data_IF_984718711365
#
_entry.id   IF_984718711365
#
_cell.length_a   1.000
_cell.length_b   1.000
_cell.length_c   1.000
_cell.angle_alpha   90.00
_cell.angle_beta   90.00
_cell.angle_gamma   90.00
#
_symmetry.space_group_name_H-M   'P 1'
#
loop_
_entity.id
_entity.type
_entity.pdbx_description
1 polymer ?
#
# COMPACT_ATOMS: atom_id res chain seq x y z
N UNK A 1 25.11 42.98 7.27
CA UNK A 1 25.62 41.10 7.32
C UNK A 1 24.61 40.57 6.93
N UNK A 2 23.91 40.08 5.93
CA UNK A 2 24.32 38.50 5.90
C UNK A 2 23.99 37.46 7.02
N UNK A 3 22.29 36.84 6.60
CA UNK A 3 22.32 35.73 6.61
C UNK A 3 21.26 35.35 5.27
N UNK A 4 22.16 35.13 3.76
CA UNK A 4 21.54 34.87 3.03
C UNK A 4 21.44 33.13 3.65
N UNK A 5 20.93 32.00 2.53
CA UNK A 5 20.83 30.83 2.80
C UNK A 5 20.35 29.77 3.32
N UNK A 6 18.90 30.00 3.95
CA UNK A 6 18.57 28.53 4.08
C UNK A 6 17.78 28.28 3.12
N UNK A 7 18.18 28.00 1.43
CA UNK A 7 18.11 27.38 0.46
C UNK A 7 17.69 25.89 0.86
N UNK A 8 16.38 25.56 0.71
CA UNK A 8 15.44 24.67 0.06
C UNK A 8 16.36 22.81 0.53
N UNK A 9 15.61 22.20 1.38
CA UNK A 9 16.25 21.15 1.29
C UNK A 9 15.23 20.70 1.80
N UNK A 10 13.68 20.54 0.83
CA UNK A 10 13.18 20.03 1.21
C UNK A 10 13.01 18.99 0.23
N UNK A 11 13.60 17.94 0.28
CA UNK A 11 14.04 16.61 -1.19
C UNK A 11 12.48 15.96 -0.81
N UNK A 12 12.30 15.51 -2.30
CA UNK A 12 10.53 15.12 -2.49
C UNK A 12 10.11 13.97 -2.13
N UNK A 13 9.30 14.43 -0.84
CA UNK A 13 8.39 13.45 -0.47
C UNK A 13 7.14 13.49 -0.85
N UNK A 14 7.35 14.01 -2.10
CA UNK A 14 5.73 13.50 -3.11
C UNK A 14 6.39 12.43 -3.93
N UNK A 15 7.46 11.66 -3.80
CA UNK A 15 7.55 10.44 -5.14
C UNK A 15 7.55 8.81 -5.17
N UNK A 16 7.58 8.95 -3.75
CA UNK A 16 6.83 7.28 -2.84
C UNK A 16 5.45 7.05 -2.48
N UNK A 17 4.21 7.58 -3.45
CA UNK A 17 3.24 7.44 -2.75
C UNK A 17 2.26 6.90 -4.22
N UNK A 18 1.86 5.86 -3.36
CA UNK A 18 1.37 4.46 -4.72
C UNK A 18 0.38 5.45 -5.14
N UNK A 19 0.40 5.24 -6.49
CA UNK A 19 -0.03 6.57 -7.49
C UNK A 19 -1.42 6.28 -7.57
N UNK A 20 -2.03 5.23 -7.19
CA UNK A 20 -3.39 4.73 -7.05
C UNK A 20 -3.97 5.28 -5.89
N UNK A 21 -4.63 6.20 -6.00
CA UNK A 21 -6.15 7.16 -5.17
C UNK A 21 -7.30 7.45 -5.04
N UNK A 22 -8.06 7.36 -4.36
CA UNK A 22 -9.70 7.73 -4.48
C UNK A 22 -9.28 8.62 -3.00
N UNK A 23 -10.59 9.75 -2.97
CA UNK A 23 -11.19 10.56 -2.36
C UNK A 23 -11.87 9.94 -1.01
N UNK A 24 -12.60 8.39 -1.51
CA UNK A 24 -13.33 7.91 -0.16
C UNK A 24 -12.82 6.79 -0.25
N UNK A 25 -13.26 5.89 0.86
CA UNK A 25 -12.57 4.79 0.63
C UNK A 25 -13.50 3.15 -0.12
N UNK A 26 -13.02 2.84 -0.93
CA UNK A 26 -13.26 2.10 -1.46
C UNK A 26 -13.72 0.46 -1.44
N UNK A 27 -12.93 0.15 -0.29
CA UNK A 27 -13.08 -1.49 0.29
C UNK A 27 -13.42 -0.74 1.88
N UNK A 28 -14.59 -1.04 1.66
CA UNK A 28 -16.39 -1.27 2.74
C UNK A 28 -15.62 -2.21 3.93
N UNK A 29 -16.32 -2.09 4.95
CA UNK A 29 -16.30 -3.61 6.32
C UNK A 29 -16.79 -4.66 5.82
N UNK A 30 -17.95 -4.77 4.53
CA UNK A 30 -18.03 -6.02 3.74
C UNK A 30 -17.26 -6.82 2.88
N UNK A 31 -16.60 -5.97 2.29
CA UNK A 31 -15.93 -6.24 1.15
C UNK A 31 -14.53 -6.69 1.85
N UNK A 32 -13.67 -6.22 3.07
CA UNK A 32 -12.91 -6.67 3.93
C UNK A 32 -12.59 -7.50 4.08
N UNK A 33 -11.37 -8.45 4.48
CA UNK A 33 -11.01 -9.82 4.40
C UNK A 33 -10.13 -9.67 5.68
N UNK A 34 -9.81 -10.82 6.34
CA UNK A 34 -9.32 -11.44 7.44
C UNK A 34 -7.71 -11.64 6.74
N UNK A 35 -6.74 -10.87 6.34
CA UNK A 35 -5.50 -11.86 5.92
C UNK A 35 -4.42 -12.07 6.74
N UNK A 36 -3.78 -11.19 7.88
CA UNK A 36 -3.24 -11.35 8.89
C UNK A 36 -3.84 -11.62 10.20
N UNK A 37 -3.59 -12.83 10.80
CA UNK A 37 -4.09 -12.76 12.27
C UNK A 37 -3.92 -11.85 12.99
N UNK A 38 -4.62 -11.10 14.08
CA UNK A 38 -3.87 -10.96 15.17
C UNK A 38 -2.45 -11.47 16.26
N UNK A 39 -1.38 -10.59 16.67
CA UNK A 39 0.16 -11.39 17.02
C UNK A 39 1.06 -10.40 16.73
N UNK A 40 1.93 -10.64 17.46
CA UNK A 40 3.28 -9.91 17.27
C UNK A 40 4.02 -9.91 16.04
N UNK A 41 4.19 -8.79 15.40
CA UNK A 41 4.86 -8.49 13.52
C UNK A 41 6.21 -7.22 13.93
N UNK A 42 6.96 -8.13 12.91
CA UNK A 42 8.35 -7.09 12.87
C UNK A 42 7.84 -6.61 11.20
N UNK A 43 8.22 -5.60 11.59
CA UNK A 43 7.88 -4.77 9.73
C UNK A 43 9.29 -4.37 9.52
N UNK A 44 9.84 -4.66 8.05
CA UNK A 44 10.98 -4.14 7.71
C UNK A 44 10.64 -3.31 6.23
N UNK A 45 10.56 -2.54 5.93
CA UNK A 45 10.57 -1.66 4.49
C UNK A 45 12.15 -2.46 3.62
N UNK A 46 11.82 -2.37 2.36
CA UNK A 46 12.76 -2.74 1.27
C UNK A 46 12.84 -1.11 0.22
N UNK A 47 14.32 -0.64 0.37
CA UNK A 47 14.56 0.52 -0.55
C UNK A 47 14.14 0.14 -2.20
N UNK A 48 14.39 1.55 -3.35
CA UNK A 48 13.90 0.96 -4.58
C UNK A 48 14.82 0.33 -5.47
N UNK A 49 15.55 -0.45 -4.70
CA UNK A 49 16.75 -1.56 -5.46
C UNK A 49 16.22 -2.87 -4.92
N UNK A 50 14.74 -2.64 -3.90
CA UNK A 50 14.43 -4.24 -3.12
C UNK A 50 15.41 -4.81 -2.59
N UNK A 51 16.01 -3.76 -2.18
CA UNK A 51 17.09 -4.11 -0.48
C UNK A 51 16.59 -3.90 0.58
N UNK A 52 16.59 -5.04 1.34
CA UNK A 52 15.91 -4.35 3.03
C UNK A 52 17.03 -3.64 3.56
N UNK A 53 15.92 -2.95 3.75
CA UNK A 53 16.19 -1.22 4.52
C UNK A 53 17.14 -1.84 6.05
N UNK A 54 18.06 -2.15 6.43
CA UNK A 54 19.06 -1.93 7.35
C UNK A 54 18.27 -2.67 8.89
N UNK A 55 17.16 -3.36 8.60
CA UNK A 55 16.56 -4.64 9.28
C UNK A 55 15.62 -3.63 10.33
N UNK A 56 14.66 -4.50 10.64
CA UNK A 56 13.50 -4.24 11.88
C UNK A 56 13.54 -2.90 11.97
N UNK A 57 12.51 -1.90 11.38
CA UNK A 57 11.83 -0.67 11.54
C UNK A 57 10.88 -0.08 12.60
N UNK A 58 10.36 -1.24 12.69
CA UNK A 58 8.85 -1.19 13.89
C UNK A 58 8.83 -2.34 13.77
N UNK A 59 8.02 -3.20 15.41
CA UNK A 59 7.96 -3.87 15.31
C UNK A 59 6.56 -3.62 16.85
N UNK A 60 5.86 -4.61 16.73
CA UNK A 60 4.36 -4.43 17.84
C UNK A 60 3.10 -5.07 17.52
N UNK A 61 2.26 -5.27 18.35
CA UNK A 61 1.06 -6.58 18.00
C UNK A 61 0.25 -5.77 16.81
N UNK A 62 0.11 -6.24 15.70
CA UNK A 62 -1.34 -5.80 14.94
C UNK A 62 -2.63 -6.61 15.69
N UNK A 63 -3.60 -6.00 15.76
CA UNK A 63 -4.83 -6.19 15.84
C UNK A 63 -6.06 -6.23 14.71
N UNK A 64 -7.30 -6.68 14.87
CA UNK A 64 -8.28 -6.52 13.58
C UNK A 64 -9.23 -6.48 14.27
N UNK A 65 -9.63 -5.40 14.34
CA UNK A 65 -11.30 -4.47 14.49
C UNK A 65 -12.14 -5.38 14.03
N UNK A 66 -13.08 -6.26 14.59
CA UNK A 66 -14.03 -7.28 14.37
C UNK A 66 -15.40 -6.48 13.37
N UNK A 67 -15.74 -4.96 13.50
CA UNK A 67 -16.62 -4.34 12.95
C UNK A 67 -16.14 -3.71 12.16
N UNK A 68 -15.04 -2.97 12.63
CA UNK A 68 -14.12 -2.22 11.48
C UNK A 68 -13.77 -2.87 10.04
N UNK A 69 -13.55 -4.01 10.51
CA UNK A 69 -12.42 -4.76 9.97
C UNK A 69 -11.27 -4.14 9.57
N UNK A 70 -10.41 -3.29 10.74
CA UNK A 70 -9.47 -2.73 9.94
C UNK A 70 -7.95 -3.37 10.87
N UNK A 71 -6.83 -3.00 10.61
CA UNK A 71 -5.51 -3.46 11.02
C UNK A 71 -5.66 -2.37 11.56
N UNK A 72 -4.82 -2.37 13.32
CA UNK A 72 -4.21 -1.48 14.01
C UNK A 72 -3.10 -1.86 14.58
N UNK A 73 -2.57 -0.95 15.84
CA UNK A 73 -1.77 -1.43 16.52
C UNK A 73 -1.65 -0.23 17.49
N UNK A 74 -1.49 -0.37 18.98
CA UNK A 74 -1.12 0.43 19.86
C UNK A 74 0.40 0.98 19.63
N UNK A 75 1.94 0.44 19.29
CA UNK A 75 2.49 0.25 18.86
C UNK A 75 2.79 1.35 18.51
N UNK A 76 3.83 2.56 18.79
CA UNK A 76 3.73 4.04 18.26
C UNK A 76 4.61 3.34 16.56
N UNK A 77 3.94 4.83 15.42
CA UNK A 77 4.11 4.08 14.72
C UNK A 77 4.22 3.48 13.37
N UNK A 78 2.75 2.94 13.66
CA UNK A 78 2.38 1.50 12.81
C UNK A 78 2.62 1.92 11.47
N UNK A 79 3.03 1.32 10.72
CA UNK A 79 3.37 2.11 9.36
C UNK A 79 1.63 2.25 8.31
N UNK A 80 1.21 1.29 8.82
CA UNK A 80 -0.25 0.87 7.73
C UNK A 80 -1.82 0.90 8.81
N UNK A 81 -1.20 2.16 9.97
CA UNK A 81 -2.84 2.00 10.70
C UNK A 81 -3.88 2.00 9.74
N UNK A 82 -4.91 1.83 10.07
CA UNK A 82 -6.06 1.79 9.78
C UNK A 82 -6.59 0.91 8.56
N UNK A 83 -5.48 0.19 7.55
CA UNK A 83 -5.40 -0.43 6.79
C UNK A 83 -7.13 -1.44 6.52
N UNK A 84 -7.56 -1.69 5.83
CA UNK A 84 -8.53 -2.98 4.74
C UNK A 84 -7.92 -3.52 4.34
N UNK A 85 -7.62 -4.90 3.77
CA UNK A 85 -7.91 -5.66 2.88
C UNK A 85 -8.81 -6.45 2.02
N UNK A 86 -9.08 -6.35 0.67
CA UNK A 86 -9.62 -6.91 -0.22
C UNK A 86 -9.25 -7.80 -0.75
N UNK A 87 -9.31 -9.25 -0.75
CA UNK A 87 -8.91 -10.12 -1.15
C UNK A 87 -8.96 -9.95 -2.71
N UNK A 88 -7.95 -10.63 -3.34
CA UNK A 88 -8.14 -10.35 -5.12
C UNK A 88 -7.83 -11.69 -5.87
N UNK A 89 -7.23 -12.40 -5.68
CA UNK A 89 -7.11 -13.69 -6.20
C UNK A 89 -5.92 -14.41 -5.33
N UNK A 90 -6.88 -16.38 -4.87
CA UNK A 90 -5.54 -17.19 -4.08
C UNK A 90 -4.80 -15.76 -2.66
N UNK A 91 -3.68 -15.82 -2.46
CA UNK A 91 -3.00 -15.46 -1.67
C UNK A 91 -2.94 -13.77 -1.88
N UNK A 92 -3.26 -13.46 -2.63
CA UNK A 92 -3.17 -11.94 -3.08
C UNK A 92 -4.31 -10.40 -2.67
N UNK A 93 -4.02 -9.50 -1.81
CA UNK A 93 -4.83 -9.13 -1.20
C UNK A 93 -4.19 -7.53 -2.07
N UNK A 94 -5.11 -6.43 -2.04
CA UNK A 94 -5.16 -5.22 -2.23
C UNK A 94 -5.38 -4.84 -0.75
N UNK A 95 -4.69 -3.70 -0.17
CA UNK A 95 -4.47 -2.93 0.58
C UNK A 95 -5.59 -1.91 0.53
N UNK A 96 -5.81 -1.02 0.97
CA UNK A 96 -6.78 0.17 1.53
C UNK A 96 -6.14 0.95 2.44
N UNK A 97 -5.31 1.62 2.54
CA UNK A 97 -4.53 2.65 3.67
C UNK A 97 -4.73 3.96 3.70
N UNK A 98 -5.22 4.36 5.12
CA UNK A 98 -5.90 5.93 5.23
C UNK A 98 -4.94 6.65 4.97
N UNK A 99 -4.80 8.12 3.85
CA UNK A 99 -3.85 8.99 4.69
C UNK A 99 -4.34 10.24 5.04
N UNK A 100 -3.53 11.56 5.32
CA UNK A 100 -4.49 12.82 5.68
C UNK A 100 -5.31 13.55 4.62
N UNK A 101 -5.19 12.75 3.12
CA UNK A 101 -5.47 13.98 2.36
C UNK A 101 -6.12 12.79 1.34
N UNK A 102 -6.11 11.64 1.34
CA UNK A 102 -6.17 10.63 0.42
C UNK A 102 -6.84 9.00 0.76
N UNK A 103 -6.94 8.52 0.27
CA UNK A 103 -7.12 6.92 0.31
C UNK A 103 -6.31 6.25 -0.38
N UNK A 104 -4.70 5.88 -0.49
CA UNK A 104 -3.75 4.88 -0.63
C UNK A 104 -4.26 3.46 -1.07
N UNK A 105 -3.37 3.09 -2.31
CA UNK A 105 -4.03 1.23 -2.11
C UNK A 105 -2.54 1.00 -2.52
N UNK A 106 -2.17 -0.55 -1.86
CA UNK A 106 -1.09 -1.63 -2.05
C UNK A 106 -1.35 -2.84 -2.59
N UNK A 107 -0.85 -3.42 -2.86
CA UNK A 107 -0.89 -5.13 -2.89
C UNK A 107 -0.21 -6.03 -2.26
N UNK A 108 -0.53 -6.98 -1.81
CA UNK A 108 -0.22 -7.89 -0.51
C UNK A 108 -0.07 -9.45 -1.05
N UNK A 109 1.21 -9.35 -0.73
CA UNK A 109 1.27 -10.98 -1.09
C UNK A 109 1.11 -11.93 0.39
N UNK A 110 0.52 -13.10 0.79
CA UNK A 110 0.01 -13.88 2.25
C UNK A 110 0.96 -14.73 2.08
N UNK A 111 1.80 -15.65 2.98
CA UNK A 111 2.45 -16.81 3.10
C UNK A 111 1.98 -16.91 4.27
N UNK A 112 2.46 -17.89 5.09
CA UNK A 112 2.52 -18.81 6.75
C UNK A 112 2.18 -17.85 7.44
N UNK A 113 3.59 -17.10 7.76
CA UNK A 113 4.42 -16.40 8.91
C UNK A 113 4.51 -15.06 8.29
N UNK A 114 4.32 -14.51 7.24
CA UNK A 114 4.92 -13.71 6.54
C UNK A 114 3.99 -12.92 5.42
N UNK A 115 4.29 -11.69 5.33
CA UNK A 115 3.37 -10.65 4.30
C UNK A 115 4.68 -9.87 3.23
N UNK A 116 4.20 -9.97 2.24
CA UNK A 116 4.93 -8.84 1.69
C UNK A 116 4.21 -7.76 1.16
N UNK A 117 4.68 -6.86 0.58
CA UNK A 117 3.60 -5.51 -0.08
C UNK A 117 4.69 -4.98 -1.16
N UNK A 118 3.68 -4.23 -2.11
CA UNK A 118 4.33 -3.80 -3.06
C UNK A 118 3.28 -2.68 -3.11
N UNK A 119 3.93 -1.34 -3.41
CA UNK A 119 2.95 0.05 -3.82
C UNK A 119 3.28 -0.35 -5.63
N UNK A 120 1.64 -0.30 -5.95
CA UNK A 120 1.89 -0.33 -7.68
C UNK A 120 2.12 0.91 -8.02
N UNK A 121 2.74 1.25 -9.11
CA UNK A 121 2.78 2.92 -10.15
C UNK A 121 2.72 2.14 -11.09
N UNK A 122 1.10 2.76 -10.91
CA UNK A 122 0.40 3.41 -12.15
C UNK A 122 0.79 4.16 -13.92
N UNK A 123 2.25 4.52 -13.27
CA UNK A 123 2.88 4.78 -14.40
C UNK A 123 3.48 3.83 -15.44
N UNK A 124 3.38 2.77 -15.25
CA UNK A 124 3.71 1.30 -15.49
C UNK A 124 2.54 1.12 -17.07
N UNK A 125 1.25 1.44 -16.43
CA UNK A 125 0.31 1.15 -17.42
C UNK A 125 -0.03 2.53 -18.68
N UNK A 126 -0.72 2.28 -19.85
CA UNK A 126 -0.27 2.83 -20.72
C UNK A 126 -1.62 3.55 -20.77
N UNK A 127 -1.82 5.01 -21.62
CA UNK A 127 -3.08 6.03 -21.27
C UNK A 127 -4.33 5.02 -21.74
N UNK A 128 -4.20 4.09 -22.74
CA UNK A 128 -5.39 2.87 -22.79
C UNK A 128 -5.68 2.29 -21.78
N UNK A 129 -4.94 1.62 -21.72
CA UNK A 129 -5.18 0.45 -20.19
C UNK A 129 -5.75 1.12 -18.91
N UNK A 130 -5.61 2.53 -19.03
CA UNK A 130 -5.85 3.42 -17.96
C UNK A 130 -7.63 3.42 -18.10
N UNK A 131 -7.39 4.09 -19.50
CA UNK A 131 -8.80 4.33 -20.19
C UNK A 131 -10.00 3.50 -20.35
N UNK A 132 -9.71 2.28 -20.76
CA UNK A 132 -10.08 0.67 -20.76
C UNK A 132 -11.04 0.47 -19.29
N UNK A 133 -9.95 1.01 -18.17
CA UNK A 133 -10.44 0.45 -16.89
C UNK A 133 -11.20 2.26 -16.39
N UNK A 134 -11.83 3.09 -16.94
CA UNK A 134 -12.34 4.05 -16.85
C UNK A 134 -11.38 5.71 -15.95
N UNK A 135 -10.10 5.26 -15.73
CA UNK A 135 -9.49 5.72 -14.86
C UNK A 135 -8.32 7.24 -15.50
N UNK A 136 -8.32 8.21 -14.79
CA UNK A 136 -7.74 9.20 -15.64
C UNK A 136 -6.14 9.43 -14.78
N UNK A 137 -5.65 9.97 -15.28
CA UNK A 137 -4.39 10.69 -14.56
C UNK A 137 -4.99 12.03 -14.03
N UNK A 138 -4.46 12.70 -12.72
CA UNK A 138 -4.48 13.86 -13.12
C UNK A 138 -3.16 14.41 -12.55
N UNK A 139 -3.34 16.21 -12.71
CA UNK A 139 -2.33 16.98 -13.35
C UNK A 139 -0.86 16.58 -12.49
N UNK A 140 -0.74 15.58 -11.32
CA UNK A 140 0.21 15.55 -10.58
C UNK A 140 0.46 14.00 -10.63
N UNK A 141 0.55 13.79 -11.46
CA UNK A 141 0.23 12.46 -11.94
C UNK A 141 -0.30 10.93 -11.34
N UNK A 142 -0.68 11.29 -10.23
CA UNK A 142 -1.95 10.31 -9.53
C UNK A 142 -3.20 9.57 -10.29
N UNK A 143 -3.39 8.46 -10.83
CA UNK A 143 -4.30 8.13 -11.37
C UNK A 143 -5.65 7.78 -10.23
N UNK A 144 -6.61 8.53 -9.86
CA UNK A 144 -7.78 8.72 -9.45
C UNK A 144 -8.79 7.76 -9.52
N UNK A 145 -9.29 6.36 -8.55
CA UNK A 145 -10.20 5.38 -8.68
C UNK A 145 -11.19 5.65 -7.89
N UNK A 146 -12.43 5.97 -8.37
CA UNK A 146 -13.91 6.00 -7.86
C UNK A 146 -14.63 5.01 -7.35
N UNK A 147 -14.39 3.72 -7.60
CA UNK A 147 -14.74 2.51 -7.55
C UNK A 147 -14.09 1.00 -7.39
N UNK A 148 -14.53 0.30 -6.48
CA UNK A 148 -14.18 -0.94 -5.70
C UNK A 148 -13.97 -1.97 -7.54
N UNK A 149 -14.34 -1.74 -8.50
CA UNK A 149 -14.47 -2.39 -9.58
C UNK A 149 -13.52 -2.19 -10.20
N UNK A 150 -13.45 -0.80 -10.59
CA UNK A 150 -12.00 -0.27 -11.23
C UNK A 150 -10.46 -0.83 -10.57
N UNK A 151 -10.80 -0.46 -9.29
CA UNK A 151 -9.15 -0.38 -8.22
C UNK A 151 -9.20 -1.95 -8.60
N UNK A 152 -9.58 -3.43 -8.39
CA UNK A 152 -9.99 -4.48 -8.82
C UNK A 152 -9.27 -4.75 -9.91
N UNK A 153 -9.77 -3.82 -10.97
CA UNK A 153 -9.78 -4.66 -12.54
C UNK A 153 -8.01 -3.86 -13.21
N UNK A 154 -8.37 -2.91 -12.78
CA UNK A 154 -6.68 -1.78 -12.86
C UNK A 154 -5.17 -2.22 -12.05
N UNK A 155 -5.53 -3.08 -10.54
CA UNK A 155 -4.10 -3.75 -10.16
C UNK A 155 -4.56 -5.14 -10.57
N UNK A 156 -5.43 -5.80 -11.43
CA UNK A 156 -5.11 -6.96 -11.69
C UNK A 156 -4.35 -7.15 -13.07
N UNK A 157 -4.80 -5.81 -14.06
CA UNK A 157 -3.82 -5.55 -15.63
C UNK A 157 -2.44 -4.77 -15.02
N UNK A 158 -2.19 -3.89 -13.63
CA UNK A 158 -1.04 -4.10 -13.53
C UNK A 158 -0.26 -5.08 -13.00
N UNK A 159 -0.68 -5.96 -12.67
CA UNK A 159 -0.10 -7.50 -11.94
C UNK A 159 0.49 -8.65 -13.19
N UNK A 160 -0.78 -8.44 -14.24
CA UNK A 160 -0.50 -9.14 -15.75
C UNK A 160 1.09 -8.39 -16.64
N UNK A 161 0.77 -7.34 -16.41
CA UNK A 161 1.99 -6.81 -16.93
C UNK A 161 3.51 -6.90 -16.32
N UNK A 162 3.37 -6.72 -15.12
CA UNK A 162 4.85 -7.65 -14.49
C UNK A 162 4.96 -9.34 -14.12
N UNK A 163 3.87 -9.41 -14.66
CA UNK A 163 4.06 -11.05 -15.51
C UNK A 163 4.80 -12.04 -13.98
N UNK A 164 4.97 -11.70 -12.95
CA UNK A 164 6.01 -12.32 -11.43
C UNK A 164 6.98 -11.43 -11.16
N UNK A 165 6.99 -10.53 -11.63
CA UNK A 165 8.49 -9.48 -11.72
C UNK A 165 7.82 -7.92 -10.48
N UNK A 166 7.47 -8.40 -9.50
CA UNK A 166 6.76 -7.53 -8.66
C UNK A 166 8.03 -7.72 -7.36
N UNK A 167 8.66 -5.96 -7.43
CA UNK A 167 9.20 -5.55 -6.48
C UNK A 167 8.46 -5.42 -5.02
N UNK A 168 9.20 -5.79 -4.05
CA UNK A 168 8.86 -6.22 -2.76
C UNK A 168 9.49 -4.68 -2.10
N UNK A 169 8.26 -3.77 -1.26
CA UNK A 169 8.23 -2.46 -0.73
C UNK A 169 8.40 -2.50 1.05
N UNK A 170 8.21 -3.66 1.04
CA UNK A 170 8.25 -4.16 2.51
C UNK A 170 7.70 -5.40 2.85
N UNK A 171 8.15 -6.17 3.97
CA UNK A 171 7.82 -7.31 4.69
C UNK A 171 7.15 -7.37 6.60
N UNK A 172 6.16 -8.28 6.50
CA UNK A 172 5.63 -8.57 8.14
C UNK A 172 6.19 -9.24 8.23
N UNK A 173 6.47 -9.83 9.13
CA UNK A 173 7.32 -10.95 9.54
C UNK A 173 6.58 -11.51 11.06
N UNK A 174 6.15 -12.68 11.35
CA UNK A 174 5.03 -12.86 12.73
C UNK A 174 6.29 -13.41 13.38
N UNK A 175 6.19 -12.74 14.87
CA UNK A 175 7.18 -13.39 15.76
C UNK A 175 6.24 -14.68 17.04
N UNK A 176 7.44 -15.57 17.29
CA UNK A 176 6.87 -16.40 18.21
C UNK A 176 5.91 -17.50 17.36
N UNK A 177 6.18 -17.65 16.06
CA UNK A 177 5.24 -18.95 15.50
C UNK A 177 5.57 -20.27 16.24
#
# INVERSE_FOLDING_TARGET
>A
MRRLAQLLLLAPALLLAGCFTSEEELIGARDARRAMPPGEYTHTPFDTEGVEWGGVTWQGRIDYGFFSRRYSSDAPNFPHQNARLRRLSGDIYIAQVPRQDAITYGVLFVYADMTTYHQPDCHILTAEQLAAAGIIRDPEGFCSIETLDQLEQVIRTYLEILDGDVRIDGIYRRVGS
#
